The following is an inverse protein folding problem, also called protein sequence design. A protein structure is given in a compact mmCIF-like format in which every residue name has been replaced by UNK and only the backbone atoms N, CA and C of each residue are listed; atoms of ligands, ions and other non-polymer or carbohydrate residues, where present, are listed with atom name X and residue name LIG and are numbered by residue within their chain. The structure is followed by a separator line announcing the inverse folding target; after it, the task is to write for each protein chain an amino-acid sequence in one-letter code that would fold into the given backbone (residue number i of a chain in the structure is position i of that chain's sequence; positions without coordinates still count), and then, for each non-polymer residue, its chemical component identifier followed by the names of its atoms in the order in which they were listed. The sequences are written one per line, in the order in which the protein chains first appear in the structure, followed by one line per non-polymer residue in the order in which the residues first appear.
data_IF_349071859622
#
_entry.id   IF_349071859622
#
_cell.length_a   1.000
_cell.length_b   1.000
_cell.length_c   1.000
_cell.angle_alpha   90.00
_cell.angle_beta   90.00
_cell.angle_gamma   90.00
#
_symmetry.space_group_name_H-M   'P 1'
#
loop_
_entity.id
_entity.type
_entity.pdbx_description
1 polymer ?
#
# COMPACT_ATOMS: atom_id res chain seq x y z
N UNK A 1 22.06 -12.27 19.93
CA UNK A 1 21.43 -12.80 18.75
C UNK A 1 20.32 -11.96 18.30
N UNK A 2 20.70 -11.41 16.97
CA UNK A 2 19.65 -10.45 16.37
C UNK A 2 18.53 -11.34 15.51
N UNK A 3 17.40 -11.29 16.17
CA UNK A 3 16.50 -11.75 14.79
C UNK A 3 15.97 -11.04 13.84
N UNK A 4 16.25 -11.34 12.88
CA UNK A 4 15.95 -10.89 11.98
C UNK A 4 14.70 -11.20 11.50
N UNK A 5 13.62 -9.72 11.39
CA UNK A 5 12.55 -10.02 11.06
C UNK A 5 12.23 -10.37 9.46
N UNK A 6 11.24 -11.02 9.15
CA UNK A 6 10.54 -11.36 8.21
C UNK A 6 9.57 -10.47 7.65
N UNK A 7 10.17 -9.73 6.57
CA UNK A 7 9.62 -8.46 5.71
C UNK A 7 9.10 -9.19 4.57
N UNK A 8 8.04 -9.57 4.52
CA UNK A 8 7.19 -10.15 3.02
C UNK A 8 7.69 -8.69 2.41
N UNK A 9 8.65 -8.66 1.50
CA UNK A 9 9.02 -7.56 0.43
C UNK A 9 8.65 -8.36 -0.67
N UNK A 10 7.79 -7.86 -1.62
CA UNK A 10 7.38 -8.34 -3.01
C UNK A 10 8.43 -6.94 -3.54
N UNK A 11 9.04 -7.30 -4.34
CA UNK A 11 10.16 -5.84 -5.07
C UNK A 11 8.72 -5.26 -6.19
N UNK A 12 8.69 -3.94 -5.58
CA UNK A 12 8.04 -3.16 -6.64
C UNK A 12 8.95 -3.35 -8.39
N UNK A 13 8.03 -3.82 -9.30
CA UNK A 13 8.41 -4.33 -10.69
C UNK A 13 8.28 -2.85 -11.52
N UNK A 14 9.85 -2.51 -11.47
CA UNK A 14 10.50 -1.62 -12.46
C UNK A 14 9.27 -1.94 -13.80
N UNK A 15 8.68 -1.34 -14.37
CA UNK A 15 8.46 -1.33 -15.85
C UNK A 15 9.37 -0.66 -16.85
N UNK A 16 10.59 -1.09 -17.67
CA UNK A 16 11.33 -0.79 -18.24
C UNK A 16 10.21 -0.81 -19.83
N UNK A 17 10.01 0.14 -20.52
CA UNK A 17 9.37 0.40 -21.93
C UNK A 17 10.67 0.21 -22.98
N UNK A 18 10.80 -0.93 -23.45
CA UNK A 18 11.98 -1.16 -24.78
C UNK A 18 11.00 -0.40 -26.12
N UNK A 19 11.74 0.59 -26.39
CA UNK A 19 12.10 0.80 -27.62
C UNK A 19 12.73 0.11 -28.67
N UNK A 20 12.12 -0.36 -29.91
CA UNK A 20 12.58 -1.10 -30.76
C UNK A 20 14.02 -0.41 -31.56
N UNK A 21 15.01 -0.71 -32.39
CA UNK A 21 16.17 0.09 -32.74
C UNK A 21 17.43 -0.99 -33.36
N UNK A 22 17.29 -1.23 -34.64
CA UNK A 22 17.98 -2.34 -35.44
C UNK A 22 19.57 -2.08 -35.26
N UNK A 23 20.32 -3.73 -35.72
CA UNK A 23 21.40 -3.80 -36.49
C UNK A 23 22.61 -2.93 -35.71
N UNK A 24 23.73 -4.26 -34.73
CA UNK A 24 24.90 -4.95 -35.85
C UNK A 24 25.67 -5.52 -34.67
N UNK A 25 26.46 -6.62 -35.21
CA UNK A 25 27.24 -7.94 -34.80
C UNK A 25 28.21 -7.03 -34.28
N UNK A 26 28.64 -8.08 -32.58
CA UNK A 26 29.70 -8.83 -32.90
C UNK A 26 30.15 -8.81 -31.37
N UNK A 27 30.17 -10.37 -30.87
CA UNK A 27 31.47 -10.72 -29.87
C UNK A 27 30.67 -11.18 -28.88
N UNK A 28 30.71 -12.47 -28.40
CA UNK A 28 31.08 -13.03 -26.93
C UNK A 28 31.15 -12.48 -25.82
N UNK A 29 30.66 -12.66 -24.74
CA UNK A 29 30.72 -13.02 -23.01
C UNK A 29 29.04 -13.60 -22.38
N UNK A 30 29.57 -14.93 -22.17
CA UNK A 30 29.03 -15.93 -21.36
C UNK A 30 28.54 -15.25 -19.99
N UNK A 31 27.28 -14.23 -19.66
CA UNK A 31 26.94 -14.53 -18.52
C UNK A 31 25.44 -15.29 -17.93
N UNK A 32 25.52 -15.76 -16.96
CA UNK A 32 24.77 -17.09 -16.47
C UNK A 32 23.74 -16.14 -15.88
N UNK A 33 22.63 -16.00 -17.07
CA UNK A 33 21.17 -15.47 -16.66
C UNK A 33 20.44 -16.87 -15.96
N UNK A 34 20.31 -16.29 -14.52
CA UNK A 34 19.65 -17.34 -13.60
C UNK A 34 18.19 -16.50 -14.43
N UNK A 35 17.17 -17.78 -14.65
CA UNK A 35 16.01 -17.67 -14.83
C UNK A 35 14.71 -17.05 -13.57
N UNK A 36 14.34 -16.15 -13.64
CA UNK A 36 13.31 -15.27 -13.16
C UNK A 36 11.99 -16.47 -13.15
N UNK A 37 11.21 -16.77 -12.16
CA UNK A 37 10.18 -17.50 -12.19
C UNK A 37 9.10 -16.60 -12.84
N UNK A 38 8.88 -16.79 -14.16
CA UNK A 38 7.79 -15.97 -14.44
C UNK A 38 6.22 -16.69 -14.15
N UNK A 39 5.75 -15.24 -12.68
CA UNK A 39 4.62 -16.60 -12.79
C UNK A 39 3.28 -16.81 -13.40
N UNK A 40 3.41 -17.58 -14.37
CA UNK A 40 1.63 -17.99 -15.33
C UNK A 40 0.73 -17.92 -13.68
N UNK A 41 0.18 -16.59 -14.35
CA UNK A 41 -0.92 -15.92 -14.03
C UNK A 41 -1.90 -17.41 -14.18
N UNK A 42 -2.67 -18.32 -13.29
CA UNK A 42 -3.48 -19.20 -13.38
C UNK A 42 -4.30 -18.67 -13.33
N UNK A 43 -5.29 -18.81 -14.29
CA UNK A 43 -6.84 -18.31 -14.17
C UNK A 43 -7.48 -19.22 -13.91
N UNK A 44 -7.29 -19.78 -12.32
CA UNK A 44 -8.28 -20.78 -11.65
C UNK A 44 -9.39 -19.85 -11.51
N UNK A 45 -10.89 -20.23 -11.41
CA UNK A 45 -11.77 -19.99 -11.17
C UNK A 45 -11.63 -19.27 -9.27
N UNK A 46 -12.64 -18.18 -8.89
CA UNK A 46 -12.33 -17.79 -7.98
C UNK A 46 -12.76 -19.34 -6.98
N UNK A 47 -12.25 -18.73 -5.50
CA UNK A 47 -12.49 -19.49 -4.54
C UNK A 47 -14.12 -20.06 -4.29
N UNK A 48 -15.00 -21.14 -4.14
CA UNK A 48 -16.17 -20.98 -3.18
C UNK A 48 -16.17 -21.08 -1.90
N UNK A 49 -16.58 -19.86 -1.06
CA UNK A 49 -16.21 -19.56 0.05
C UNK A 49 -17.93 -20.12 0.75
N UNK A 50 -16.91 -20.71 1.97
CA UNK A 50 -18.07 -21.51 3.18
C UNK A 50 -18.11 -21.10 3.75
N UNK A 51 -18.62 -21.34 5.26
CA UNK A 51 -19.11 -20.85 6.86
C UNK A 51 -18.20 -21.60 7.79
N UNK A 52 -17.73 -22.24 7.08
CA UNK A 52 -16.70 -23.26 7.97
C UNK A 52 -16.20 -25.25 7.78
N UNK A 53 -15.88 -25.64 8.15
CA UNK A 53 -15.15 -25.88 9.99
C UNK A 53 -14.60 -24.46 10.43
N UNK A 54 -14.22 -23.48 11.10
CA UNK A 54 -13.92 -22.91 11.90
C UNK A 54 -13.29 -23.63 13.37
N UNK A 55 -11.97 -23.20 13.68
CA UNK A 55 -11.65 -23.31 15.25
C UNK A 55 -12.00 -22.38 15.84
N UNK A 56 -12.61 -22.56 16.86
CA UNK A 56 -13.34 -21.51 18.14
C UNK A 56 -11.71 -20.78 18.35
N UNK A 57 -12.25 -19.32 18.31
CA UNK A 57 -11.30 -18.36 19.44
C UNK A 57 -11.86 -18.40 20.87
N UNK A 58 -10.92 -18.66 21.62
CA UNK A 58 -10.66 -18.94 23.00
C UNK A 58 -10.78 -18.07 23.90
N UNK A 59 -9.66 -16.96 23.31
CA UNK A 59 -9.59 -15.39 23.91
C UNK A 59 -9.36 -14.29 23.44
N UNK A 60 -8.91 -13.26 23.46
CA UNK A 60 -8.87 -11.75 22.76
C UNK A 60 -10.08 -11.64 21.58
N UNK A 61 -11.00 -12.14 22.31
CA UNK A 61 -12.48 -12.16 21.34
C UNK A 61 -13.20 -10.63 20.85
N UNK A 62 -12.75 -9.82 21.77
CA UNK A 62 -12.86 -8.46 20.85
C UNK A 62 -11.98 -7.58 19.79
N UNK A 63 -12.41 -6.87 19.23
CA UNK A 63 -11.76 -6.06 18.15
C UNK A 63 -10.56 -5.55 19.08
N UNK A 64 -9.22 -5.76 18.21
CA UNK A 64 -7.87 -5.17 18.61
C UNK A 64 -7.32 -5.82 19.10
N UNK A 65 -7.85 -6.61 20.42
CA UNK A 65 -7.34 -7.89 21.11
C UNK A 65 -6.50 -9.17 20.16
N UNK A 66 -5.07 -9.52 20.83
CA UNK A 66 -4.90 -10.77 20.25
C UNK A 66 -5.51 -12.19 20.41
N UNK A 67 -6.06 -12.48 19.27
CA UNK A 67 -6.88 -13.54 20.01
C UNK A 67 -5.74 -14.57 20.09
N UNK A 68 -6.40 -15.87 20.62
CA UNK A 68 -6.09 -17.55 20.96
C UNK A 68 -7.22 -18.11 20.28
N UNK A 69 -6.09 -18.96 19.39
CA UNK A 69 -7.62 -19.72 18.47
C UNK A 69 -7.02 -21.13 19.04
N UNK A 70 -8.05 -22.34 18.70
CA UNK A 70 -8.15 -23.83 19.05
C UNK A 70 -7.39 -24.08 17.81
N UNK A 71 -6.47 -25.45 18.26
CA UNK A 71 -6.72 -26.67 17.61
C UNK A 71 -8.05 -26.77 16.40
N UNK A 72 -7.34 -26.92 15.33
CA UNK A 72 -8.84 -27.21 14.12
C UNK A 72 -8.60 -28.80 14.81
N UNK A 73 -10.42 -29.22 14.27
CA UNK A 73 -10.80 -30.52 14.72
C UNK A 73 -11.69 -31.13 13.67
N UNK A 74 -11.00 -32.01 13.47
CA UNK A 74 -11.36 -32.88 12.28
C UNK A 74 -10.65 -32.18 10.84
N UNK A 75 -11.25 -32.56 9.44
CA UNK A 75 -11.12 -32.30 8.39
C UNK A 75 -11.09 -31.02 8.08
N UNK A 76 -10.10 -29.89 7.78
CA UNK A 76 -10.12 -28.34 7.56
C UNK A 76 -11.24 -29.04 5.89
N UNK A 77 -12.15 -27.30 5.51
CA UNK A 77 -12.96 -27.51 4.53
C UNK A 77 -11.84 -27.64 2.80
N UNK A 78 -11.94 -27.68 1.93
CA UNK A 78 -10.83 -28.04 1.04
C UNK A 78 -11.33 -26.52 0.35
N UNK A 79 -12.95 -26.06 0.70
CA UNK A 79 -13.25 -24.73 -0.21
C UNK A 79 -12.19 -23.50 0.91
N UNK A 80 -12.54 -22.10 0.50
CA UNK A 80 -12.00 -20.85 1.54
C UNK A 80 -12.93 -21.12 2.49
N UNK A 81 -12.94 -21.41 3.67
CA UNK A 81 -13.81 -21.18 5.14
C UNK A 81 -13.71 -19.39 5.06
N UNK A 82 -14.50 -18.57 5.13
CA UNK A 82 -14.31 -17.54 5.82
C UNK A 82 -15.75 -17.22 7.29
N UNK A 83 -15.15 -16.89 8.25
CA UNK A 83 -16.89 -16.28 8.80
C UNK A 83 -16.55 -14.46 9.32
N UNK A 84 -17.82 -13.52 9.51
CA UNK A 84 -17.18 -12.87 10.13
C UNK A 84 -17.52 -12.69 11.81
N UNK A 85 -16.71 -12.73 12.50
CA UNK A 85 -17.09 -12.38 13.96
C UNK A 85 -17.18 -11.61 14.47
N UNK A 86 -16.76 -10.43 14.05
CA UNK A 86 -17.61 -9.18 14.80
C UNK A 86 -17.74 -8.07 13.26
N UNK A 87 -18.86 -8.04 13.25
CA UNK A 87 -18.95 -7.37 12.13
C UNK A 87 -18.70 -5.82 12.03
N UNK A 88 -17.98 -5.63 11.15
CA UNK A 88 -18.15 -3.63 11.13
C UNK A 88 -18.60 -2.63 10.83
N UNK A 89 -18.71 -1.34 11.15
CA UNK A 89 -19.47 -0.78 10.58
C UNK A 89 -19.09 0.84 9.40
N UNK A 90 -18.08 0.26 9.12
CA UNK A 90 -17.14 0.96 8.16
C UNK A 90 -17.26 0.84 6.50
N UNK A 91 -16.08 1.45 6.08
CA UNK A 91 -16.25 0.96 4.66
C UNK A 91 -15.89 -0.07 3.77
N UNK A 92 -16.80 -1.10 2.85
CA UNK A 92 -16.43 -1.88 2.17
C UNK A 92 -14.76 -2.34 2.01
N UNK A 93 -14.20 -3.20 2.13
CA UNK A 93 -13.08 -3.62 1.32
C UNK A 93 -13.84 -3.73 0.06
N UNK A 94 -12.91 -3.37 -1.16
CA UNK A 94 -12.53 -3.66 -2.87
C UNK A 94 -11.36 -3.90 -2.90
N UNK A 95 -11.64 -5.06 -4.44
CA UNK A 95 -10.57 -5.85 -5.01
C UNK A 95 -9.24 -4.49 -5.01
N UNK A 96 -7.94 -4.64 -4.89
CA UNK A 96 -6.99 -3.79 -5.61
C UNK A 96 -7.30 -2.64 -4.20
N UNK A 97 -7.67 -2.81 -3.34
CA UNK A 97 -7.81 -1.52 -2.02
C UNK A 97 -6.30 -2.15 -0.89
N UNK A 98 -5.85 -1.15 -0.52
CA UNK A 98 -4.86 -1.46 0.47
C UNK A 98 -5.73 -1.22 1.88
N UNK A 99 -5.24 -2.40 2.46
CA UNK A 99 -5.94 -2.92 3.52
C UNK A 99 -4.53 -2.27 4.83
N UNK A 100 -5.71 -1.68 6.01
CA UNK A 100 -4.79 -1.87 7.19
C UNK A 100 -4.89 -3.04 7.98
N UNK A 101 -4.98 -4.50 8.86
CA UNK A 101 -5.48 -4.84 9.43
C UNK A 101 -4.21 -5.14 10.75
N UNK A 102 -4.67 -5.69 11.79
CA UNK A 102 -4.11 -6.01 12.82
C UNK A 102 -5.05 -8.22 12.55
N UNK A 103 -3.87 -9.22 12.68
CA UNK A 103 -3.69 -10.34 12.59
C UNK A 103 -3.02 -11.64 13.19
N UNK A 104 -3.83 -12.74 13.12
CA UNK A 104 -2.78 -13.58 13.54
C UNK A 104 -3.34 -14.94 12.63
N UNK A 105 -1.78 -15.21 12.44
CA UNK A 105 -2.09 -16.68 11.85
C UNK A 105 -1.26 -17.71 11.94
N UNK A 106 -1.96 -18.94 12.02
CA UNK A 106 -1.54 -20.00 12.54
C UNK A 106 -2.08 -21.47 11.61
N UNK A 107 -1.36 -22.61 11.83
CA UNK A 107 -1.29 -23.89 11.13
C UNK A 107 -2.89 -24.45 11.33
N UNK A 108 -3.71 -24.85 10.84
CA UNK A 108 -4.84 -25.54 11.46
C UNK A 108 -4.62 -27.13 12.33
N UNK A 109 -3.36 -27.82 11.93
CA UNK A 109 -3.45 -29.30 12.33
C UNK A 109 -2.74 -28.80 14.13
N UNK A 110 -1.87 -27.96 13.66
CA UNK A 110 -0.70 -27.90 15.14
C UNK A 110 -1.39 -26.40 16.40
N UNK A 111 -2.06 -25.78 15.59
CA UNK A 111 -2.43 -24.77 16.32
C UNK A 111 -1.12 -23.71 16.16
N UNK A 112 0.10 -23.90 15.73
CA UNK A 112 1.35 -23.26 15.78
C UNK A 112 0.82 -22.14 15.01
N UNK A 113 1.37 -20.75 15.38
CA UNK A 113 1.23 -19.54 15.46
C UNK A 113 2.35 -19.53 14.81
N UNK A 114 2.17 -18.92 13.14
CA UNK A 114 3.68 -18.60 12.50
C UNK A 114 4.05 -17.28 12.28
N UNK A 115 2.79 -16.23 12.13
CA UNK A 115 2.89 -14.95 12.28
C UNK A 115 1.60 -14.50 12.89
N UNK A 116 2.15 -13.03 13.15
CA UNK A 116 1.12 -12.28 13.64
C UNK A 116 1.32 -10.86 14.12
N UNK A 117 0.60 -9.70 13.60
CA UNK A 117 1.05 -8.23 14.16
C UNK A 117 0.90 -7.67 15.46
N UNK A 118 0.11 -8.44 15.93
CA UNK A 118 0.05 -7.50 17.71
C UNK A 118 1.19 -7.70 18.70
N UNK A 119 2.16 -8.70 18.58
CA UNK A 119 3.17 -8.85 18.95
C UNK A 119 4.06 -8.12 18.31
N UNK A 120 4.13 -7.58 17.31
CA UNK A 120 4.98 -6.54 16.71
C UNK A 120 4.49 -4.88 17.41
N UNK A 121 2.92 -4.97 17.79
CA UNK A 121 2.57 -3.52 17.65
C UNK A 121 2.35 -2.78 16.58
N UNK A 122 2.47 -3.69 15.26
CA UNK A 122 2.68 -2.81 13.78
C UNK A 122 1.77 -3.45 13.44
N UNK A 123 0.44 -2.70 12.89
CA UNK A 123 -0.43 -3.46 11.70
C UNK A 123 0.26 -3.91 10.72
N UNK A 124 -0.42 -5.14 9.72
CA UNK A 124 0.02 -5.18 8.59
C UNK A 124 -0.37 -4.22 7.58
N UNK A 125 0.29 -3.60 6.39
CA UNK A 125 -0.53 -3.18 5.66
C UNK A 125 0.07 -3.62 4.33
N UNK A 126 -1.19 -4.01 3.00
CA UNK A 126 -1.14 -5.00 2.22
C UNK A 126 -2.44 -4.57 1.09
N UNK A 127 -2.12 -4.43 -0.35
CA UNK A 127 -2.91 -4.04 -1.15
C UNK A 127 -3.45 -5.88 -1.87
N UNK A 128 -4.53 -5.94 -1.15
CA UNK A 128 -5.33 -6.83 -1.91
C UNK A 128 -5.58 -7.07 -3.57
N UNK A 129 -4.32 -6.80 -4.39
CA UNK A 129 -4.08 -7.36 -5.34
C UNK A 129 -3.56 -8.71 -5.70
N UNK A 130 -3.54 -9.23 -7.22
CA UNK A 130 -3.06 -10.75 -7.09
C UNK A 130 -1.30 -10.59 -7.27
N UNK A 131 -0.83 -11.39 -6.35
CA UNK A 131 0.17 -11.75 -6.69
C UNK A 131 0.76 -10.92 -5.56
N UNK A 132 0.27 -9.85 -4.06
CA UNK A 132 0.95 -9.28 -3.48
C UNK A 132 0.56 -9.98 -1.77
N UNK A 133 -0.30 -10.57 -2.18
CA UNK A 133 -1.11 -11.53 -0.96
C UNK A 133 -1.55 -12.58 -1.29
N UNK A 134 -1.45 -14.07 -0.21
CA UNK A 134 -2.35 -14.89 -0.78
C UNK A 134 -3.60 -14.96 -1.03
N UNK A 135 -4.08 -15.85 -1.83
CA UNK A 135 -5.40 -15.56 -2.69
C UNK A 135 -6.88 -15.82 -1.78
N UNK A 136 -6.20 -16.42 -0.29
CA UNK A 136 -7.70 -16.48 0.52
C UNK A 136 -7.85 -15.32 0.99
N UNK A 137 -6.41 -14.53 1.35
CA UNK A 137 -7.09 -13.04 2.05
C UNK A 137 -7.48 -12.39 1.09
N UNK A 138 -7.29 -12.38 -0.16
CA UNK A 138 -7.92 -11.41 -1.45
C UNK A 138 -9.47 -11.85 -1.34
N UNK A 139 -9.70 -13.13 -1.47
CA UNK A 139 -10.92 -13.07 -1.77
C UNK A 139 -11.98 -13.25 -0.43
N UNK A 140 -11.31 -13.59 0.98
CA UNK A 140 -11.84 -13.67 1.81
C UNK A 140 -12.23 -12.31 2.70
N UNK A 141 -11.48 -11.08 2.28
CA UNK A 141 -11.70 -9.88 2.83
C UNK A 141 -12.37 -8.59 1.91
N UNK A 142 -12.74 -9.39 0.62
CA UNK A 142 -13.51 -8.08 -0.16
C UNK A 142 -14.74 -8.39 0.23
N UNK A 143 -15.39 -7.33 0.62
CA UNK A 143 -16.68 -7.44 0.45
C UNK A 143 -16.79 -7.05 2.57
N UNK A 144 -15.90 -7.05 3.44
CA UNK A 144 -16.06 -7.11 4.35
C UNK A 144 -15.74 -5.17 5.14
N UNK A 145 -16.53 -5.35 6.40
CA UNK A 145 -15.97 -3.73 6.60
C UNK A 145 -15.13 -3.74 7.03
N UNK A 146 -14.73 -2.26 7.07
CA UNK A 146 -13.54 -1.91 8.51
C UNK A 146 -14.64 -1.51 9.76
N UNK A 147 -13.47 -1.89 10.44
CA UNK A 147 -14.16 -2.55 12.15
C UNK A 147 -14.60 -4.27 12.41
N UNK A 148 -14.61 -4.79 11.11
CA UNK A 148 -14.65 -6.21 11.39
C UNK A 148 -13.57 -6.83 11.58
N UNK A 149 -14.25 -8.21 12.48
CA UNK A 149 -12.76 -9.13 12.90
C UNK A 149 -13.30 -10.39 11.76
N UNK A 150 -12.62 -10.87 11.32
CA UNK A 150 -13.03 -11.90 10.00
C UNK A 150 -12.12 -13.01 10.65
N UNK A 151 -12.89 -14.18 10.87
CA UNK A 151 -11.93 -16.13 10.59
C UNK A 151 -11.57 -16.38 9.68
N UNK A 152 -10.61 -17.48 9.14
CA UNK A 152 -10.95 -17.58 7.93
C UNK A 152 -9.66 -18.93 7.98
N UNK A 153 -10.55 -20.40 7.21
CA UNK A 153 -9.13 -21.58 7.03
C UNK A 153 -9.11 -21.26 5.15
N UNK A 154 -7.66 -21.22 5.49
CA UNK A 154 -7.20 -21.02 4.40
C UNK A 154 -6.69 -22.31 3.56
N UNK A 155 -6.92 -23.25 2.83
CA UNK A 155 -6.57 -24.42 2.14
C UNK A 155 -5.10 -24.12 1.43
N UNK A 156 -4.23 -24.90 1.16
CA UNK A 156 -3.13 -25.09 0.31
C UNK A 156 -3.34 -24.15 -0.97
N UNK A 157 -4.20 -24.43 -1.77
CA UNK A 157 -4.56 -23.95 -2.91
C UNK A 157 -4.98 -22.28 -3.27
N UNK A 158 -5.58 -22.07 -2.01
CA UNK A 158 -5.31 -20.46 -1.68
C UNK A 158 -4.19 -20.02 -0.79
N UNK A 159 -3.53 -21.08 -0.36
CA UNK A 159 -2.35 -20.09 0.30
C UNK A 159 -1.02 -20.34 -0.28
N UNK A 160 -0.32 -21.02 0.28
CA UNK A 160 1.08 -20.94 -0.70
C UNK A 160 1.51 -22.08 -1.31
N UNK A 161 -0.20 -23.14 -1.57
CA UNK A 161 -0.17 -24.22 -2.64
C UNK A 161 1.31 -25.03 -2.20
N UNK A 162 1.81 -26.16 -3.43
CA UNK A 162 2.18 -27.64 -3.21
C UNK A 162 3.20 -26.96 -2.49
N UNK A 163 4.09 -26.06 -2.69
CA UNK A 163 5.59 -25.13 -1.99
C UNK A 163 5.61 -25.35 -0.61
N UNK A 164 4.34 -24.49 -0.36
CA UNK A 164 4.60 -23.78 1.27
C UNK A 164 5.10 -22.94 1.38
N UNK A 165 5.57 -22.55 2.63
CA UNK A 165 6.56 -21.38 2.94
C UNK A 165 7.31 -21.44 4.12
N UNK A 166 8.44 -22.53 3.61
CA UNK A 166 9.56 -22.73 4.69
C UNK A 166 10.36 -21.95 5.37
N UNK A 167 10.68 -20.83 5.48
CA UNK A 167 10.44 -20.14 6.39
C UNK A 167 9.58 -19.40 7.22
N UNK A 168 8.66 -19.67 7.19
CA UNK A 168 7.38 -19.20 8.21
C UNK A 168 7.12 -20.87 8.90
N UNK A 169 7.88 -21.73 8.16
CA UNK A 169 7.60 -23.42 8.66
C UNK A 169 5.99 -24.12 8.21
N UNK A 170 5.72 -23.53 7.10
CA UNK A 170 4.74 -23.81 6.53
C UNK A 170 5.00 -25.20 5.78
N UNK A 171 4.40 -26.10 5.57
CA UNK A 171 4.12 -26.92 4.94
C UNK A 171 3.01 -26.87 3.31
N UNK A 172 3.39 -27.73 2.39
CA UNK A 172 2.17 -27.32 1.03
C UNK A 172 0.94 -28.19 1.38
N UNK A 173 0.85 -28.87 2.55
CA UNK A 173 0.00 -29.66 2.31
C UNK A 173 -0.90 -28.96 3.80
N UNK A 174 -0.42 -27.62 4.40
CA UNK A 174 -1.35 -27.20 5.69
C UNK A 174 -2.14 -26.10 5.21
N UNK A 175 -3.18 -26.64 5.68
CA UNK A 175 -4.17 -25.36 5.95
C UNK A 175 -3.97 -24.41 7.19
N UNK A 176 -4.08 -23.03 6.40
CA UNK A 176 -3.95 -21.97 7.72
C UNK A 176 -5.18 -21.11 7.94
N UNK A 177 -5.25 -20.76 9.72
CA UNK A 177 -5.99 -20.40 9.59
C UNK A 177 -5.59 -18.99 10.45
N UNK A 178 -6.34 -17.93 9.84
CA UNK A 178 -6.13 -16.21 10.15
C UNK A 178 -7.38 -15.59 11.22
N UNK A 179 -7.03 -14.81 12.05
CA UNK A 179 -7.70 -14.33 11.99
C UNK A 179 -7.55 -12.48 12.23
N UNK A 180 -8.29 -11.91 11.71
CA UNK A 180 -8.00 -10.51 10.97
C UNK A 180 -9.01 -9.51 11.29
N UNK A 181 -8.76 -8.56 11.93
CA UNK A 181 -8.93 -6.91 12.65
C UNK A 181 -8.76 -6.31 11.30
N UNK A 182 -9.68 -6.03 10.38
CA UNK A 182 -9.91 -4.70 9.55
C UNK A 182 -9.87 -3.67 10.11
N UNK A 183 -8.30 -2.94 10.13
CA UNK A 183 -8.72 -1.43 10.64
C UNK A 183 -9.32 -0.12 10.01
N UNK A 184 -8.56 -0.36 8.79
CA UNK A 184 -8.96 0.92 7.64
C UNK A 184 -9.09 0.00 6.25
N UNK A 185 -8.87 0.58 5.45
CA UNK A 185 -9.17 0.88 3.97
C UNK A 185 -8.93 1.59 2.89
N UNK A 186 -8.04 1.92 1.78
CA UNK A 186 -7.89 2.72 1.28
C UNK A 186 -7.84 2.30 -0.70
N UNK A 187 -8.36 3.35 -1.22
CA UNK A 187 -8.57 3.34 -2.77
C UNK A 187 -8.51 4.34 -3.49
N UNK A 188 -8.46 4.11 -4.86
CA UNK A 188 -8.73 5.45 -5.51
C UNK A 188 -9.76 6.90 -5.38
N UNK A 189 -10.85 6.66 -4.28
CA UNK A 189 -11.55 7.57 -3.88
C UNK A 189 -10.96 7.90 -2.45
N UNK A 190 -10.25 7.62 -1.89
CA UNK A 190 -9.58 7.91 -0.53
C UNK A 190 -9.04 9.49 -1.00
N UNK A 191 -9.30 10.15 0.19
CA UNK A 191 -8.76 11.56 0.12
C UNK A 191 -8.81 12.00 1.20
N UNK A 192 -7.49 13.08 1.81
CA UNK A 192 -7.48 13.78 2.88
C UNK A 192 -8.58 14.16 4.26
N UNK A 193 -8.54 14.09 5.06
CA UNK A 193 -9.33 13.61 6.43
C UNK A 193 -8.92 14.74 7.39
N UNK A 194 -9.30 15.96 7.48
CA UNK A 194 -9.15 16.87 8.54
C UNK A 194 -9.13 18.17 8.17
N UNK A 195 -9.11 19.25 8.83
CA UNK A 195 -9.79 20.70 8.71
C UNK A 195 -8.64 21.99 7.82
N UNK A 196 -9.68 22.36 6.79
CA UNK A 196 -9.10 22.92 5.90
C UNK A 196 -8.18 24.20 6.88
N UNK A 197 -7.24 24.45 5.58
CA UNK A 197 -6.15 25.55 6.37
C UNK A 197 -6.10 26.53 5.68
N UNK A 198 -6.15 27.99 5.92
CA UNK A 198 -6.07 29.22 5.67
C UNK A 198 -5.17 29.35 4.43
N UNK A 199 -5.32 29.26 2.89
CA UNK A 199 -4.36 29.77 1.78
C UNK A 199 -3.92 30.77 1.73
N UNK A 200 -3.25 32.00 2.07
CA UNK A 200 -3.21 33.42 2.42
C UNK A 200 -2.24 34.11 1.85
N UNK A 201 -1.10 32.73 1.51
CA UNK A 201 -0.28 33.33 0.23
C UNK A 201 -0.09 33.65 -0.73
N UNK A 202 -0.71 34.67 -1.41
CA UNK A 202 -1.12 34.93 -3.04
C UNK A 202 0.26 35.12 -4.26
N UNK A 203 1.55 34.04 -3.69
CA UNK A 203 2.62 33.86 -4.41
C UNK A 203 2.75 32.50 -4.18
N UNK A 204 2.06 31.73 -3.46
CA UNK A 204 2.04 30.36 -3.53
C UNK A 204 1.08 29.52 -4.10
N UNK A 205 0.90 28.46 -4.90
CA UNK A 205 -0.55 27.57 -5.76
C UNK A 205 -1.37 27.74 -4.47
N UNK A 206 -2.52 27.81 -5.28
CA UNK A 206 -4.03 27.32 -4.51
C UNK A 206 -4.15 26.26 -5.01
N UNK A 207 -4.44 25.20 -3.90
CA UNK A 207 -4.96 24.24 -3.68
C UNK A 207 -6.43 23.64 -3.70
N UNK A 208 -7.35 22.88 -4.37
CA UNK A 208 -8.37 22.78 -3.89
C UNK A 208 -8.56 21.83 -2.59
N UNK A 209 -10.30 22.08 -1.96
CA UNK A 209 -9.92 21.40 -0.40
C UNK A 209 -11.11 20.20 -1.38
N UNK A 210 -11.65 19.63 -1.81
CA UNK A 210 -12.49 18.80 -2.39
C UNK A 210 -11.62 17.39 -1.71
N UNK A 211 -12.30 16.50 -0.73
CA UNK A 211 -12.33 15.67 -0.33
C UNK A 211 -13.13 14.33 -1.06
N UNK A 212 -13.74 14.32 -2.27
CA UNK A 212 -14.82 13.71 -2.56
C UNK A 212 -13.86 12.24 -3.90
N UNK A 213 -12.40 12.44 -3.51
CA UNK A 213 -11.67 11.73 -4.52
C UNK A 213 -10.82 11.80 -5.44
N UNK A 214 -11.97 12.88 -6.29
CA UNK A 214 -11.23 13.77 -7.71
C UNK A 214 -9.96 14.47 -7.29
N UNK A 215 -9.03 14.74 -8.37
CA UNK A 215 -8.15 15.42 -8.39
C UNK A 215 -8.17 16.93 -7.68
N UNK A 216 -7.97 17.21 -6.46
CA UNK A 216 -7.62 18.64 -6.46
C UNK A 216 -7.05 19.75 -7.93
N UNK A 217 -7.70 21.18 -7.59
CA UNK A 217 -6.95 21.90 -8.50
C UNK A 217 -6.15 22.23 -8.00
N UNK A 218 -5.05 22.68 -8.54
CA UNK A 218 -3.91 23.72 -8.67
C UNK A 218 -3.20 24.74 -9.19
N UNK A 219 -3.75 25.98 -8.80
CA UNK A 219 -3.75 27.24 -9.58
C UNK A 219 -2.31 27.77 -9.40
N UNK A 220 -1.32 27.46 -9.86
CA UNK A 220 -0.37 28.37 -10.13
C UNK A 220 -0.25 29.59 -10.28
N UNK A 221 0.38 30.56 -9.26
CA UNK A 221 0.14 31.99 -9.74
C UNK A 221 1.10 32.53 -10.79
N UNK A 222 0.73 33.43 -11.42
CA UNK A 222 2.23 34.11 -12.24
C UNK A 222 3.20 34.67 -11.64
N UNK A 223 3.88 34.38 -10.22
CA UNK A 223 4.75 35.16 -9.86
C UNK A 223 6.05 34.20 -9.69
N UNK A 224 7.17 34.78 -9.85
CA UNK A 224 8.46 33.69 -9.64
C UNK A 224 8.11 33.19 -8.91
N UNK A 225 8.34 31.36 -9.09
CA UNK A 225 8.71 30.69 -8.11
C UNK A 225 9.88 30.35 -6.96
N UNK A 226 9.48 30.15 -5.84
CA UNK A 226 9.91 30.01 -4.53
C UNK A 226 11.27 29.38 -4.78
N UNK A 227 12.53 29.67 -3.90
CA UNK A 227 13.57 29.25 -4.54
C UNK A 227 14.11 28.31 -3.56
N UNK A 228 13.39 28.46 -2.22
CA UNK A 228 13.25 27.54 -1.44
C UNK A 228 12.09 26.34 -1.10
N UNK A 229 12.26 25.10 -0.84
CA UNK A 229 10.94 24.32 -0.10
C UNK A 229 10.24 24.77 0.53
N UNK A 230 8.71 24.64 0.26
CA UNK A 230 7.35 25.00 0.60
C UNK A 230 7.08 23.81 1.23
N UNK A 231 6.57 23.55 2.06
CA UNK A 231 5.24 22.52 2.66
C UNK A 231 4.45 22.75 3.41
N UNK A 232 3.34 23.04 2.70
CA UNK A 232 2.31 23.87 3.83
C UNK A 232 0.59 23.22 3.42
N UNK A 233 0.33 22.98 4.91
CA UNK A 233 -1.02 22.06 5.09
C UNK A 233 -2.01 23.06 4.16
N UNK A 234 -2.67 22.37 3.08
CA UNK A 234 -4.06 22.51 2.71
C UNK A 234 -5.46 22.48 3.30
N UNK A 235 -5.29 20.94 3.57
CA UNK A 235 -5.87 20.02 4.84
C UNK A 235 -5.19 19.65 6.09
N UNK A 236 -5.51 20.07 7.47
CA UNK A 236 -4.45 19.13 8.22
C UNK A 236 -4.98 17.97 9.31
N UNK A 237 -4.63 17.08 8.92
CA UNK A 237 -5.12 15.80 9.90
C UNK A 237 -4.33 16.13 10.86
N UNK A 238 -5.19 14.62 11.70
CA UNK A 238 -5.12 14.64 13.05
C UNK A 238 -4.48 13.24 13.66
N UNK A 239 -4.00 12.24 12.57
CA UNK A 239 -3.21 11.61 12.62
C UNK A 239 -1.83 11.93 12.99
N UNK A 240 -1.13 10.67 13.21
CA UNK A 240 0.14 10.70 13.65
C UNK A 240 1.29 11.47 12.64
N UNK A 241 2.70 11.93 13.11
CA UNK A 241 3.46 12.49 12.45
C UNK A 241 4.57 11.35 11.45
N UNK A 242 4.34 11.45 9.82
CA UNK A 242 4.92 11.03 9.26
C UNK A 242 7.10 11.35 10.13
N UNK A 243 7.47 10.14 10.00
CA UNK A 243 8.79 10.12 9.75
C UNK A 243 10.04 10.10 8.47
N UNK A 244 11.14 10.60 8.86
CA UNK A 244 11.83 10.72 7.79
C UNK A 244 12.39 8.95 6.96
N UNK A 245 12.42 8.09 8.01
CA UNK A 245 12.40 6.82 7.38
C UNK A 245 11.10 5.86 7.22
N UNK A 246 9.78 6.80 7.29
CA UNK A 246 8.13 6.16 7.25
C UNK A 246 7.75 5.77 5.31
N UNK A 247 7.40 4.45 5.11
CA UNK A 247 6.85 4.73 4.10
C UNK A 247 5.11 5.07 4.19
N UNK A 248 5.12 5.89 3.18
CA UNK A 248 3.71 6.43 3.15
C UNK A 248 2.95 5.96 2.10
N UNK A 249 1.57 6.03 1.96
CA UNK A 249 0.74 5.45 1.08
C UNK A 249 -0.29 7.58 0.79
N UNK A 250 -0.07 7.26 -0.31
CA UNK A 250 -0.39 8.76 -1.03
C UNK A 250 -1.68 8.80 -1.98
N UNK A 251 -2.25 9.60 -2.42
CA UNK A 251 -3.05 10.47 -3.10
C UNK A 251 -2.49 11.50 -3.95
N UNK A 252 -1.73 11.88 -4.76
CA UNK A 252 -1.24 12.80 -5.28
C UNK A 252 -1.10 13.28 -6.48
N UNK A 253 -0.93 14.77 -6.91
CA UNK A 253 -1.13 15.35 -8.16
C UNK A 253 0.14 16.23 -8.16
N UNK A 254 1.14 16.06 -9.22
CA UNK A 254 2.26 16.83 -9.88
C UNK A 254 2.39 17.88 -10.89
N UNK A 255 2.32 18.99 -10.91
CA UNK A 255 2.24 19.90 -11.40
C UNK A 255 4.03 20.62 -12.02
N UNK A 256 4.01 21.13 -13.26
CA UNK A 256 5.08 22.01 -13.07
C UNK A 256 4.67 23.77 -12.68
N UNK A 257 5.67 24.18 -12.07
CA UNK A 257 5.55 25.91 -11.94
C UNK A 257 4.59 26.64 -13.03
N UNK A 258 5.98 26.39 -14.20
CA UNK A 258 5.68 27.03 -15.51
C UNK A 258 4.49 26.36 -16.35
N UNK A 259 3.66 27.33 -16.15
CA UNK A 259 2.30 26.69 -16.46
C UNK A 259 1.10 25.93 -16.49
N UNK A 260 1.31 25.37 -14.93
CA UNK A 260 0.66 24.29 -14.30
C UNK A 260 0.36 23.39 -15.23
N UNK A 261 1.30 22.59 -16.11
CA UNK A 261 0.69 21.55 -16.52
C UNK A 261 0.91 19.95 -15.87
N UNK A 262 0.08 19.25 -15.85
CA UNK A 262 0.45 18.00 -15.10
C UNK A 262 1.25 17.00 -15.67
N UNK A 263 2.49 16.53 -15.03
CA UNK A 263 2.79 15.18 -15.31
C UNK A 263 3.23 13.80 -14.47
N UNK A 264 2.42 14.15 -13.63
CA UNK A 264 1.62 12.61 -13.42
C UNK A 264 1.09 12.83 -11.65
N UNK A 265 0.35 12.17 -11.52
CA UNK A 265 -0.99 11.88 -10.61
C UNK A 265 -1.45 10.55 -10.53
N UNK A 266 -1.55 10.23 -9.00
CA UNK A 266 -2.25 9.05 -9.06
C UNK A 266 -3.74 9.24 -9.19
N UNK A 267 -4.54 10.15 -9.60
CA UNK A 267 -6.19 10.12 -10.03
C UNK A 267 -6.17 10.01 -11.33
N UNK A 268 -5.19 10.86 -12.10
CA UNK A 268 -5.02 10.46 -13.18
C UNK A 268 -4.96 8.80 -13.42
N UNK A 269 -4.40 8.12 -12.97
CA UNK A 269 -3.84 6.37 -12.98
C UNK A 269 -5.03 5.92 -12.63
N UNK A 270 -5.61 6.46 -11.96
CA UNK A 270 -6.73 5.40 -10.87
C UNK A 270 -5.65 4.22 -9.59
N UNK A 271 -5.38 4.99 -9.17
CA UNK A 271 -4.35 4.60 -8.45
C UNK A 271 -3.66 5.25 -7.24
N UNK A 272 -3.93 4.73 -6.16
CA UNK A 272 -2.66 4.75 -5.11
C UNK A 272 -1.29 4.25 -5.14
N UNK A 273 -0.45 4.88 -4.52
CA UNK A 273 1.10 4.73 -4.75
C UNK A 273 1.45 4.63 -3.16
N UNK A 274 2.63 3.74 -2.80
CA UNK A 274 3.09 3.79 -1.31
C UNK A 274 4.67 4.61 -2.02
N UNK A 275 5.27 5.38 -1.04
CA UNK A 275 6.83 5.19 -1.39
C UNK A 275 7.40 5.70 0.06
N UNK A 276 8.36 4.74 0.01
CA UNK A 276 9.84 5.17 0.94
C UNK A 276 10.07 6.80 0.80
N UNK A 277 9.88 7.48 1.92
CA UNK A 277 10.25 9.07 2.29
C UNK A 277 12.28 8.73 1.62
N UNK A 278 13.17 7.55 1.96
CA UNK A 278 14.26 7.89 1.39
C UNK A 278 15.03 7.72 0.16
N UNK A 279 13.33 7.20 -0.78
CA UNK A 279 13.69 6.89 -2.19
C UNK A 279 13.06 7.33 -2.94
N UNK A 280 12.79 8.51 -2.60
CA UNK A 280 11.93 10.08 -3.06
C UNK A 280 12.84 11.33 -3.64
N UNK A 281 12.33 12.15 -4.67
CA UNK A 281 13.74 13.24 -4.60
C UNK A 281 13.42 14.13 -3.41
N UNK A 282 14.92 15.25 -3.06
CA UNK A 282 14.79 15.08 -2.09
C UNK A 282 13.89 16.06 -1.27
N UNK A 283 12.84 17.01 -1.77
CA UNK A 283 12.25 17.59 -1.68
C UNK A 283 11.04 17.12 -1.24
N UNK A 284 10.37 16.20 -1.49
CA UNK A 284 9.32 14.86 -1.22
C UNK A 284 9.62 14.39 -0.17
N UNK A 285 10.60 13.75 0.70
CA UNK A 285 11.18 13.51 1.69
C UNK A 285 11.36 14.72 2.98
N UNK A 286 11.83 15.60 2.65
CA UNK A 286 11.71 17.02 3.45
C UNK A 286 10.26 17.46 3.91
N UNK A 287 9.68 17.98 2.56
CA UNK A 287 8.52 18.60 2.69
C UNK A 287 7.40 17.68 3.62
N UNK A 288 7.56 16.15 3.08
CA UNK A 288 6.49 15.16 4.19
C UNK A 288 6.96 14.34 5.67
N UNK A 289 8.02 14.65 5.86
CA UNK A 289 8.83 14.66 7.29
C UNK A 289 7.71 15.66 8.36
N UNK A 290 7.16 15.68 9.19
CA UNK A 290 6.30 15.95 9.96
C UNK A 290 5.23 16.21 9.90
N UNK A 291 4.70 16.11 8.74
CA UNK A 291 3.54 15.73 8.53
C UNK A 291 2.66 14.76 8.78
N UNK A 292 1.50 15.35 9.48
CA UNK A 292 0.28 14.16 9.87
C UNK A 292 0.18 13.38 8.87
N UNK A 293 -0.79 11.90 8.91
CA UNK A 293 -1.22 11.47 7.98
C UNK A 293 -2.84 11.82 8.13
N UNK A 294 -3.54 11.71 7.35
CA UNK A 294 -4.68 12.10 7.16
C UNK A 294 -4.90 13.88 6.57
N UNK A 295 -3.75 14.34 6.64
CA UNK A 295 -3.50 15.78 5.98
C UNK A 295 -3.41 15.86 3.83
N UNK A 296 -3.88 16.73 3.50
CA UNK A 296 -3.50 17.25 2.05
C UNK A 296 -2.35 18.32 2.02
N UNK A 297 -1.15 18.26 1.52
CA UNK A 297 -0.01 19.16 2.01
C UNK A 297 0.65 19.87 0.53
N UNK A 298 0.60 21.08 0.30
CA UNK A 298 0.84 21.10 -1.14
C UNK A 298 2.55 21.74 -1.13
N UNK A 299 3.17 21.23 -1.54
CA UNK A 299 4.85 20.94 -1.53
C UNK A 299 5.25 21.66 -2.73
N UNK A 300 5.99 23.02 -3.03
CA UNK A 300 6.95 23.47 -4.09
C UNK A 300 7.99 23.01 -3.92
N UNK A 301 8.75 22.31 -4.78
CA UNK A 301 10.39 21.82 -4.52
C UNK A 301 11.10 22.71 -5.71
N UNK A 302 12.18 23.41 -5.16
CA UNK A 302 13.16 23.97 -6.34
C UNK A 302 13.82 23.48 -6.62
N UNK A 303 14.22 23.30 -8.23
CA UNK A 303 15.12 21.87 -8.87
C UNK A 303 16.21 21.66 -8.26
N UNK A 304 17.13 22.37 -7.31
CA UNK A 304 17.62 21.63 -6.78
C UNK A 304 17.73 20.45 -5.24
N UNK A 305 16.38 20.13 -5.15
CA UNK A 305 15.39 19.64 -4.34
C UNK A 305 14.28 18.42 -5.48
N UNK A 306 14.59 18.96 -6.77
CA UNK A 306 13.80 17.97 -7.29
C UNK A 306 14.75 16.97 -9.00
N UNK A 307 14.63 17.55 -9.85
CA UNK A 307 15.19 16.67 -10.62
C UNK A 307 16.39 17.28 -11.25
N UNK A 308 16.29 18.77 -11.01
CA UNK A 308 17.82 19.20 -11.54
C UNK A 308 17.99 19.55 -12.64
N UNK A 309 19.07 19.51 -13.20
CA UNK A 309 19.51 19.07 -14.75
C UNK A 309 19.06 17.83 -15.21
N UNK A 310 18.42 16.97 -14.85
CA UNK A 310 18.76 15.66 -15.03
C UNK A 310 16.92 14.84 -14.95
N UNK A 311 16.07 15.53 -14.72
CA UNK A 311 14.66 15.34 -15.84
C UNK A 311 14.62 13.78 -16.14
N UNK A 312 13.73 13.11 -15.80
CA UNK A 312 13.11 11.69 -15.97
C UNK A 312 12.85 12.02 -17.29
N UNK A 313 13.33 11.28 -18.12
CA UNK A 313 12.87 11.21 -19.82
C UNK A 313 11.81 11.04 -19.80
N UNK A 314 10.80 11.74 -20.84
CA UNK A 314 9.18 11.65 -21.71
C UNK A 314 8.27 11.82 -19.94
N UNK A 315 9.28 12.62 -18.88
CA UNK A 315 8.17 13.03 -17.83
C UNK A 315 7.24 14.08 -17.91
N UNK A 316 8.01 15.27 -18.95
CA UNK A 316 7.40 16.48 -19.68
C UNK A 316 8.24 18.04 -18.49
N UNK A 317 8.87 17.47 -17.86
CA UNK A 317 9.57 18.28 -16.59
C UNK A 317 11.36 18.71 -17.38
N UNK A 318 11.27 19.86 -17.31
CA UNK A 318 12.29 20.63 -18.02
C UNK A 318 13.41 20.65 -17.27
N UNK A 319 14.12 20.67 -17.65
CA UNK A 319 15.55 21.06 -17.33
C UNK A 319 15.19 22.18 -16.13
N UNK A 320 16.15 21.78 -14.52
CA UNK A 320 16.02 23.86 -13.90
C UNK A 320 14.23 23.66 -13.32
N UNK A 321 13.07 22.80 -13.78
CA UNK A 321 11.78 22.90 -13.48
C UNK A 321 11.51 23.31 -11.61
N UNK A 322 10.65 23.41 -11.47
CA UNK A 322 10.55 23.72 -10.18
C UNK A 322 8.88 23.18 -10.25
N UNK A 323 8.97 22.41 -9.71
CA UNK A 323 8.03 21.09 -9.08
C UNK A 323 6.59 21.77 -8.10
N UNK A 324 5.61 20.92 -8.43
CA UNK A 324 4.62 21.93 -7.25
C UNK A 324 3.43 20.47 -7.32
N UNK A 325 3.52 20.10 -6.10
CA UNK A 325 2.43 18.88 -5.69
C UNK A 325 1.36 18.97 -4.69
N UNK A 326 0.37 18.54 -4.79
CA UNK A 326 -0.16 18.40 -3.91
C UNK A 326 -0.98 16.44 -3.34
N UNK A 327 -0.43 16.58 -2.20
CA UNK A 327 -0.27 15.52 -1.76
C UNK A 327 -1.19 15.50 -0.47
N UNK A 328 -2.47 13.97 -0.51
CA UNK A 328 -3.21 13.69 0.53
C UNK A 328 -2.31 12.61 0.98
N UNK A 329 -2.06 12.82 2.01
CA UNK A 329 -1.28 11.38 3.09
C UNK A 329 -2.44 10.45 3.63
N UNK A 330 -2.49 9.57 3.10
CA UNK A 330 -3.51 8.12 3.42
C UNK A 330 -3.42 7.34 4.75
N UNK A 331 -2.32 6.70 4.36
CA UNK A 331 -1.29 6.14 5.56
C UNK A 331 0.08 6.23 5.53
N UNK A 332 0.63 6.04 6.94
CA UNK A 332 2.21 5.45 7.25
C UNK A 332 2.39 4.20 7.76
N UNK A 333 3.50 3.73 7.29
CA UNK A 333 4.15 2.60 7.75
C UNK A 333 5.48 2.81 8.55
#
# INVERSE_FOLDING_TARGET
MRRRSLLLAVPAGLVTLAGCGDDNKSDQAKSSSSPSPSASASSAPPPKIVDGPLPAITAGTKFGEKPTVAKGSGDPSKDLAVKTVIAGGGQSVAENDFVVAHYLGQVWATAKVFDNSYDRKTPLFIQLAQGSIIDGWRYGLVGKKVGSRVEMAVPPTWGYGKQGNTQAGIKGTDTLVFVIDIKNTFNAKSSAKGKNVPQNDANLPKVGTNTDGKAPSIDVPKTKAPTKLVADYVIEGDGDEVKADSTVLVQYKGVVWDGGKEFDSTYSRGQLTSFSLQQVVKGWGQGLTGQKVGSRVLIVIPPALGYGDNPPSGSGIQKDSTLVFTVDILAKM
#
